data_IF_537128907738
#
_entry.id   IF_537128907738
#
_cell.length_a   1.000
_cell.length_b   1.000
_cell.length_c   1.000
_cell.angle_alpha   90.00
_cell.angle_beta   90.00
_cell.angle_gamma   90.00
#
_symmetry.space_group_name_H-M   'P 1'
#
loop_
_entity.id
_entity.type
_entity.pdbx_description
1 polymer ?
#
# COMPACT_ATOMS: atom_id res chain seq x y z
N UNK A 1 15.11 12.63 -6.02
CA UNK A 1 14.09 12.54 -4.83
C UNK A 1 14.32 13.72 -4.10
N UNK A 2 13.10 14.46 -3.75
CA UNK A 2 12.67 15.38 -3.17
C UNK A 2 13.10 15.05 -1.50
N UNK A 3 13.97 15.07 -0.83
CA UNK A 3 14.13 15.10 0.32
C UNK A 3 13.72 16.08 1.50
N UNK A 4 12.72 16.19 2.10
CA UNK A 4 12.39 17.45 2.52
C UNK A 4 13.18 16.89 4.30
N UNK A 5 13.99 18.06 4.73
CA UNK A 5 14.90 18.02 6.38
C UNK A 5 13.96 18.80 6.93
N UNK A 6 14.32 18.45 8.27
CA UNK A 6 13.72 19.10 9.35
C UNK A 6 13.74 20.37 9.52
N UNK A 7 14.87 20.88 8.76
CA UNK A 7 14.66 22.82 8.39
C UNK A 7 13.80 23.24 7.30
N UNK A 8 13.19 22.08 6.00
CA UNK A 8 12.11 22.24 5.31
C UNK A 8 10.91 23.13 5.81
N UNK A 9 10.23 23.88 5.55
CA UNK A 9 9.02 24.57 5.86
C UNK A 9 7.66 23.54 5.32
N UNK A 10 7.05 23.17 6.27
CA UNK A 10 6.05 22.28 6.50
C UNK A 10 4.71 22.33 6.66
N UNK A 11 4.34 22.38 5.49
CA UNK A 11 2.52 22.82 5.09
C UNK A 11 1.64 21.87 6.01
N UNK A 12 1.00 21.69 7.00
CA UNK A 12 0.11 20.91 7.52
C UNK A 12 -1.17 20.82 6.76
N UNK A 13 -1.45 22.04 5.89
CA UNK A 13 -2.87 22.13 5.44
C UNK A 13 -3.07 21.50 4.81
N UNK A 14 -2.50 20.67 3.65
CA UNK A 14 -2.68 19.91 2.72
C UNK A 14 -2.88 18.20 3.46
N UNK A 15 -3.43 17.78 2.99
CA UNK A 15 -3.71 15.96 2.88
C UNK A 15 -2.39 15.39 2.35
N UNK A 16 -1.60 15.01 2.43
CA UNK A 16 0.08 14.43 2.75
C UNK A 16 0.08 13.41 3.27
N UNK A 17 0.65 12.11 2.49
CA UNK A 17 1.60 11.11 2.67
C UNK A 17 3.41 11.62 2.71
N UNK A 18 4.08 11.36 3.79
CA UNK A 18 5.44 11.13 3.58
C UNK A 18 6.03 10.33 3.84
N UNK A 19 6.62 9.38 3.08
CA UNK A 19 7.69 8.50 3.58
C UNK A 19 8.45 9.21 5.16
N UNK A 20 8.24 8.44 5.94
CA UNK A 20 9.96 9.09 7.22
C UNK A 20 11.10 8.05 6.86
N UNK A 21 11.94 8.21 6.94
CA UNK A 21 13.39 7.83 6.90
C UNK A 21 14.13 7.93 8.10
N UNK A 22 15.18 7.11 8.75
CA UNK A 22 16.26 7.34 9.12
C UNK A 22 17.85 8.07 8.34
N UNK A 23 18.77 8.77 9.63
CA UNK A 23 19.58 8.69 8.72
C UNK A 23 20.92 8.51 7.55
N UNK A 24 20.10 6.89 7.80
CA UNK A 24 20.61 6.11 6.68
C UNK A 24 19.75 5.65 5.72
N UNK A 25 18.62 6.53 5.51
CA UNK A 25 17.73 6.31 4.33
C UNK A 25 16.61 5.00 4.79
N UNK A 26 16.56 4.07 5.97
CA UNK A 26 15.67 2.94 6.03
C UNK A 26 14.44 3.98 6.82
N UNK A 27 13.63 3.03 6.30
CA UNK A 27 12.05 3.07 6.26
C UNK A 27 11.76 3.39 8.06
N UNK A 28 11.22 4.12 8.39
CA UNK A 28 10.89 4.13 9.98
C UNK A 28 9.40 4.25 10.32
N UNK A 29 8.74 4.78 9.58
CA UNK A 29 7.22 4.95 9.73
C UNK A 29 6.89 6.05 8.63
N UNK A 30 5.62 6.79 8.48
CA UNK A 30 4.89 7.67 7.67
C UNK A 30 4.70 8.55 8.41
N UNK A 31 4.56 9.83 7.69
CA UNK A 31 3.86 11.48 8.27
C UNK A 31 2.20 11.66 7.63
N UNK A 32 1.62 11.58 8.37
CA UNK A 32 0.32 12.19 7.37
C UNK A 32 0.04 13.04 7.96
N UNK A 33 -0.80 14.03 7.08
CA UNK A 33 -1.45 15.31 7.74
C UNK A 33 -3.02 15.06 7.10
N UNK A 34 -3.68 14.94 7.93
CA UNK A 34 -5.35 15.59 7.80
C UNK A 34 -6.12 15.77 8.57
N UNK A 35 -6.86 17.05 7.59
CA UNK A 35 -7.21 18.26 8.26
C UNK A 35 -6.47 19.29 9.40
N UNK A 36 -5.15 19.55 8.79
CA UNK A 36 -4.60 19.85 9.13
C UNK A 36 -4.29 19.47 10.77
N UNK A 37 -4.01 18.26 11.41
CA UNK A 37 -3.06 17.22 11.77
C UNK A 37 -2.05 16.51 11.19
N UNK A 38 -1.05 16.65 12.23
CA UNK A 38 -0.09 15.72 11.82
C UNK A 38 0.14 14.82 12.76
N UNK A 39 0.19 13.65 11.93
CA UNK A 39 0.47 12.52 12.73
C UNK A 39 1.94 11.59 11.95
N UNK A 40 2.78 10.86 12.70
CA UNK A 40 3.65 10.20 12.65
C UNK A 40 3.30 8.73 12.88
N UNK A 41 3.72 7.43 12.11
CA UNK A 41 2.89 5.94 12.02
C UNK A 41 4.29 5.54 12.09
N UNK A 42 4.35 5.12 13.27
CA UNK A 42 5.61 4.06 13.05
C UNK A 42 5.90 2.49 11.94
N UNK A 43 6.48 1.61 11.80
CA UNK A 43 6.37 0.65 11.59
C UNK A 43 5.49 -0.33 12.68
N UNK A 44 5.72 -0.03 13.56
CA UNK A 44 5.14 -0.97 14.36
C UNK A 44 3.33 -0.69 14.38
N UNK A 45 2.63 0.84 13.83
CA UNK A 45 1.65 1.19 13.76
C UNK A 45 0.95 2.07 14.63
N UNK A 46 1.88 2.38 15.60
CA UNK A 46 1.95 3.18 16.81
C UNK A 46 2.11 4.53 16.33
N UNK A 47 1.36 4.86 16.75
CA UNK A 47 0.47 6.73 16.10
C UNK A 47 0.90 7.75 17.32
N UNK A 48 1.76 8.70 16.74
CA UNK A 48 2.09 10.02 17.68
C UNK A 48 1.22 10.81 17.10
N UNK A 49 0.77 11.78 17.49
CA UNK A 49 -0.15 12.93 16.98
C UNK A 49 0.97 13.88 17.67
N UNK A 50 0.74 15.41 16.74
CA UNK A 50 1.45 16.48 16.63
C UNK A 50 -0.06 17.71 16.66
N UNK A 51 -1.07 16.93 15.94
CA UNK A 51 -2.51 17.78 16.09
C UNK A 51 -1.90 18.90 14.97
N UNK A 52 -1.95 20.05 14.97
CA UNK A 52 -1.38 21.67 14.50
C UNK A 52 -0.30 22.31 14.37
N UNK A 53 0.13 21.31 15.60
CA UNK A 53 1.51 21.88 16.32
C UNK A 53 3.03 21.26 15.49
N UNK A 54 2.88 22.35 14.15
CA UNK A 54 4.07 21.88 13.37
C UNK A 54 5.63 22.37 13.88
N UNK A 55 6.01 23.09 15.02
CA UNK A 55 7.13 23.05 15.61
C UNK A 55 7.24 21.82 16.79
N UNK A 56 6.45 21.47 17.52
CA UNK A 56 6.62 20.00 18.13
C UNK A 56 6.92 18.99 16.95
N UNK A 57 6.35 18.87 15.78
CA UNK A 57 6.75 17.68 15.00
C UNK A 57 7.73 18.48 14.66
N UNK A 58 8.37 19.05 13.82
CA UNK A 58 9.90 19.68 13.70
C UNK A 58 11.00 18.85 14.31
N UNK A 59 10.67 19.48 15.85
CA UNK A 59 11.65 19.40 17.01
C UNK A 59 11.45 18.05 17.23
N UNK A 60 10.32 16.93 17.09
CA UNK A 60 10.47 15.53 17.03
C UNK A 60 11.19 14.58 16.07
N UNK A 61 11.22 15.54 14.74
CA UNK A 61 11.96 14.96 13.43
C UNK A 61 13.32 15.25 13.65
N UNK A 62 13.52 16.40 14.29
CA UNK A 62 15.20 16.52 14.62
C UNK A 62 16.00 15.50 15.95
N UNK A 63 15.16 15.81 16.44
CA UNK A 63 15.33 14.64 17.84
C UNK A 63 15.80 13.42 17.32
N UNK A 64 15.27 12.20 16.49
CA UNK A 64 15.40 11.39 16.25
C UNK A 64 16.12 11.43 14.92
N UNK A 65 16.60 12.56 14.31
CA UNK A 65 17.48 12.64 12.96
C UNK A 65 16.74 12.08 11.78
N UNK A 66 14.70 12.06 11.25
CA UNK A 66 14.55 11.69 10.77
C UNK A 66 14.45 12.81 9.60
N UNK A 67 13.85 12.08 8.42
CA UNK A 67 13.63 12.99 7.52
C UNK A 67 12.62 12.30 6.73
N UNK A 68 11.62 13.37 5.48
CA UNK A 68 10.54 13.23 4.67
C UNK A 68 10.95 12.69 3.61
N UNK A 69 10.42 12.39 3.03
CA UNK A 69 10.63 11.83 1.67
C UNK A 69 9.30 11.48 0.89
N UNK A 70 9.32 13.07 0.62
CA UNK A 70 7.57 13.17 -0.79
C UNK A 70 7.69 11.93 -2.14
N UNK A 71 6.60 11.23 -2.31
CA UNK A 71 7.08 10.60 -3.38
C UNK A 71 6.38 11.15 -4.57
N UNK A 72 7.27 11.62 -5.41
CA UNK A 72 7.12 12.47 -7.00
C UNK A 72 6.22 11.14 -7.87
N UNK A 73 5.60 12.00 -8.32
CA UNK A 73 4.78 11.30 -9.08
C UNK A 73 5.81 10.35 -10.38
N UNK A 74 7.25 10.71 -10.38
CA UNK A 74 8.36 10.29 -10.85
C UNK A 74 8.86 8.83 -10.34
N UNK A 75 8.86 9.01 -8.78
CA UNK A 75 9.78 8.14 -8.23
C UNK A 75 9.14 6.94 -8.27
N UNK A 76 9.86 5.61 -8.35
CA UNK A 76 8.66 4.19 -8.65
C UNK A 76 8.10 4.32 -7.24
N UNK A 77 6.67 3.82 -6.69
CA UNK A 77 6.00 3.82 -5.84
C UNK A 77 5.99 1.62 -5.38
N UNK A 78 6.96 1.52 -6.30
CA UNK A 78 6.46 -0.62 -6.46
C UNK A 78 7.66 -0.66 -5.18
N UNK A 79 7.24 -1.59 -4.47
CA UNK A 79 7.96 -2.44 -3.42
C UNK A 79 8.50 -3.81 -4.48
N UNK A 80 9.46 -4.59 -4.25
CA UNK A 80 9.97 -5.58 -4.28
C UNK A 80 9.07 -6.44 -3.16
N UNK A 81 8.09 -7.41 -3.40
CA UNK A 81 7.78 -8.13 -2.69
C UNK A 81 7.55 -9.71 -3.39
N UNK A 82 7.90 -10.54 -2.30
CA UNK A 82 7.83 -11.86 -2.66
C UNK A 82 7.99 -12.83 -1.28
N UNK A 83 7.01 -13.13 -0.56
CA UNK A 83 6.34 -13.86 0.78
C UNK A 83 6.30 -15.45 0.12
N UNK A 84 6.40 -16.11 -1.11
CA UNK A 84 6.82 -17.06 -1.34
C UNK A 84 7.92 -17.60 -0.59
N UNK A 85 7.57 -19.06 0.44
CA UNK A 85 8.69 -19.04 0.80
C UNK A 85 10.23 -19.66 0.12
N UNK A 86 9.77 -20.49 -0.94
CA UNK A 86 11.07 -20.87 -1.86
C UNK A 86 11.42 -19.57 -2.78
N UNK A 87 10.80 -18.10 -3.26
CA UNK A 87 10.68 -17.68 -3.45
C UNK A 87 10.88 -17.81 -5.53
N UNK A 88 10.31 -18.80 -5.59
CA UNK A 88 9.70 -19.38 -6.86
C UNK A 88 8.45 -17.84 -7.84
N UNK A 89 9.07 -18.52 -8.81
CA UNK A 89 8.28 -17.47 -10.16
C UNK A 89 7.24 -18.03 -10.50
N UNK A 90 6.18 -18.00 -9.98
CA UNK A 90 4.94 -18.53 -9.80
C UNK A 90 3.43 -18.14 -9.79
N UNK A 91 2.45 -18.48 -10.38
CA UNK A 91 1.30 -17.84 -10.96
C UNK A 91 0.65 -17.21 -9.38
N UNK A 92 1.29 -17.01 -8.08
CA UNK A 92 0.87 -16.62 -7.10
C UNK A 92 0.23 -15.20 -6.60
N UNK A 93 -0.06 -13.98 -7.56
CA UNK A 93 0.16 -12.76 -7.59
C UNK A 93 -1.35 -12.70 -6.23
N UNK A 94 -2.21 -13.79 -6.40
CA UNK A 94 -3.56 -13.42 -5.71
C UNK A 94 -3.12 -13.68 -3.93
N UNK A 95 -2.57 -14.77 -4.14
CA UNK A 95 -1.77 -15.10 -2.55
C UNK A 95 -0.76 -14.12 -1.64
N UNK A 96 0.14 -13.14 -2.82
CA UNK A 96 0.96 -12.45 -2.24
C UNK A 96 0.40 -11.52 -1.97
N UNK A 97 -1.00 -10.87 -2.64
CA UNK A 97 -1.75 -9.21 -2.51
C UNK A 97 -2.74 -9.82 -1.31
N UNK A 98 -3.06 -10.99 -0.88
CA UNK A 98 -3.47 -11.17 0.48
C UNK A 98 -2.70 -11.44 1.30
N UNK A 99 -1.56 -12.04 1.25
CA UNK A 99 -0.30 -11.72 2.35
C UNK A 99 0.14 -10.34 2.41
N UNK A 100 0.06 -9.55 1.87
CA UNK A 100 0.57 -7.77 2.28
C UNK A 100 -0.91 -7.22 2.81
N UNK A 101 -2.02 -7.78 2.12
CA UNK A 101 -3.02 -7.01 2.30
C UNK A 101 -3.36 -6.98 4.13
N UNK A 102 -3.41 -8.57 4.54
CA UNK A 102 -3.82 -8.79 5.48
C UNK A 102 -2.56 -9.06 6.82
N UNK A 103 -1.27 -8.79 5.97
CA UNK A 103 -0.22 -9.16 6.82
C UNK A 103 -0.35 -10.59 7.38
N UNK A 104 -0.17 -11.41 6.50
CA UNK A 104 -0.78 -13.30 6.92
C UNK A 104 0.26 -13.93 6.27
N UNK A 105 0.86 -15.17 6.53
CA UNK A 105 1.95 -15.80 5.44
C UNK A 105 1.17 -16.08 4.71
N UNK A 106 2.58 -16.35 3.55
CA UNK A 106 1.76 -17.46 2.35
C UNK A 106 1.79 -19.07 2.41
N UNK A 107 1.95 -19.33 3.40
CA UNK A 107 1.13 -20.63 3.75
C UNK A 107 -0.76 -20.49 4.45
N UNK A 108 -0.72 -19.56 5.31
CA UNK A 108 -2.08 -19.04 5.40
C UNK A 108 -2.52 -18.82 4.59
N UNK A 109 -1.88 -17.70 3.88
CA UNK A 109 -2.96 -17.13 2.16
C UNK A 109 -3.33 -17.97 1.53
N UNK A 110 -1.96 -19.28 1.34
CA UNK A 110 -2.45 -20.02 0.05
C UNK A 110 -3.25 -21.24 0.81
N UNK A 111 -3.33 -21.46 2.00
CA UNK A 111 -4.16 -22.62 2.64
C UNK A 111 -6.05 -22.22 2.58
N UNK A 112 -6.14 -21.02 2.76
CA UNK A 112 -7.14 -20.11 2.69
C UNK A 112 -7.68 -19.83 1.18
N UNK A 113 -7.14 -19.30 0.44
CA UNK A 113 -7.44 -19.56 -0.82
C UNK A 113 -7.74 -21.00 -1.55
N UNK A 114 -7.52 -21.68 -0.86
CA UNK A 114 -7.10 -23.27 -1.27
C UNK A 114 -8.61 -23.62 -1.48
N UNK A 115 -9.27 -23.02 0.49
CA UNK A 115 -10.42 -23.86 0.84
C UNK A 115 -11.64 -23.07 0.03
N UNK A 116 -11.05 -21.67 0.14
CA UNK A 116 -12.45 -20.92 -0.66
C UNK A 116 -12.63 -21.66 -2.19
N UNK A 117 -11.45 -22.02 -3.15
CA UNK A 117 -11.32 -22.59 -4.09
C UNK A 117 -12.44 -24.03 -4.47
N UNK A 118 -12.40 -24.76 -2.96
CA UNK A 118 -12.79 -25.82 -2.96
C UNK A 118 -14.44 -26.10 -3.44
N UNK A 119 -14.54 -24.71 -2.36
CA UNK A 119 -16.68 -24.23 -1.84
C UNK A 119 -16.79 -23.91 -3.32
N UNK A 120 -16.13 -23.26 -4.08
CA UNK A 120 -16.68 -22.87 -5.24
C UNK A 120 -16.49 -23.50 -6.38
N UNK A 121 -15.93 -24.56 -6.36
CA UNK A 121 -15.81 -25.90 -7.23
C UNK A 121 -14.94 -24.92 -8.78
N UNK A 122 -14.17 -24.08 -8.01
CA UNK A 122 -12.89 -23.19 -8.70
C UNK A 122 -11.47 -23.01 -8.30
N UNK A 123 -10.61 -22.84 -9.02
CA UNK A 123 -9.19 -22.61 -8.92
C UNK A 123 -8.85 -21.33 -7.76
N UNK A 124 -8.19 -21.36 -7.10
CA UNK A 124 -7.63 -20.26 -6.20
C UNK A 124 -7.59 -18.58 -6.54
N UNK A 125 -7.10 -18.66 -7.78
CA UNK A 125 -7.08 -17.36 -8.37
C UNK A 125 -8.21 -16.96 -9.42
N UNK A 126 -9.12 -17.77 -9.51
CA UNK A 126 -10.35 -17.42 -10.03
C UNK A 126 -11.04 -16.26 -9.62
N UNK A 127 -11.44 -15.65 -10.66
CA UNK A 127 -12.09 -14.19 -10.42
C UNK A 127 -13.65 -14.22 -9.30
N UNK A 128 -13.91 -15.26 -9.31
CA UNK A 128 -15.24 -15.97 -8.44
C UNK A 128 -14.63 -16.22 -6.79
N UNK A 129 -13.14 -16.49 -6.93
CA UNK A 129 -12.71 -17.03 -5.68
C UNK A 129 -12.36 -15.49 -4.97
N UNK A 130 -11.87 -14.91 -5.98
CA UNK A 130 -10.06 -13.70 -5.16
C UNK A 130 -11.91 -12.74 -4.67
N UNK A 131 -13.23 -12.54 -5.75
CA UNK A 131 -14.02 -11.65 -4.89
C UNK A 131 -14.83 -12.23 -3.48
N UNK A 132 -15.08 -13.28 -3.51
CA UNK A 132 -15.78 -14.00 -2.57
C UNK A 132 -14.66 -13.86 -0.99
N UNK A 133 -13.24 -13.72 -1.26
CA UNK A 133 -12.81 -14.27 -0.40
C UNK A 133 -12.20 -12.44 0.23
N UNK A 134 -12.11 -11.50 -0.80
CA UNK A 134 -12.15 -10.01 -0.50
C UNK A 134 -13.28 -9.14 0.30
N UNK A 135 -14.82 -9.62 -0.46
CA UNK A 135 -15.86 -9.45 0.00
C UNK A 135 -16.42 -9.71 0.77
N UNK A 136 -16.30 -11.34 1.33
CA UNK A 136 -16.70 -11.76 2.56
C UNK A 136 -16.36 -12.11 3.31
N UNK A 137 -15.11 -12.51 3.65
CA UNK A 137 -13.74 -12.98 4.27
C UNK A 137 -13.43 -11.63 4.70
N UNK A 138 -12.76 -10.77 4.34
CA UNK A 138 -12.33 -9.77 4.25
C UNK A 138 -12.80 -8.34 4.60
N UNK A 139 -14.20 -8.60 4.02
CA UNK A 139 -15.01 -7.36 4.02
C UNK A 139 -14.61 -6.02 3.28
N UNK A 140 -13.85 -5.95 2.06
CA UNK A 140 -13.52 -5.41 1.09
C UNK A 140 -14.92 -4.25 0.63
N UNK A 141 -14.33 -3.34 0.07
CA UNK A 141 -15.70 -2.85 -1.33
C UNK A 141 -15.55 -3.45 -2.51
N UNK A 142 -16.00 -3.86 -3.47
CA UNK A 142 -15.10 -3.85 -4.68
C UNK A 142 -15.76 -2.55 -5.72
N UNK A 143 -14.90 -1.98 -6.34
CA UNK A 143 -15.40 -1.05 -7.42
C UNK A 143 -14.42 -2.05 -8.94
N UNK A 144 -15.59 -1.35 -9.73
CA UNK A 144 -15.54 -1.50 -11.01
C UNK A 144 -14.49 -0.02 -11.48
N UNK A 145 -13.92 -0.13 -12.55
CA UNK A 145 -13.68 0.63 -13.54
C UNK A 145 -14.40 1.02 -14.93
N UNK A 146 -15.04 2.03 -15.22
CA UNK A 146 -15.53 1.97 -16.78
C UNK A 146 -13.89 1.80 -17.39
N UNK A 147 -14.09 1.69 -18.84
CA UNK A 147 -12.93 1.58 -19.29
C UNK A 147 -11.88 3.07 -19.44
N UNK A 148 -12.66 4.26 -19.62
CA UNK A 148 -12.12 5.65 -19.30
C UNK A 148 -11.78 6.21 -18.28
N UNK A 149 -12.46 5.39 -17.16
CA UNK A 149 -11.60 5.94 -15.97
C UNK A 149 -10.63 4.93 -15.43
N UNK A 150 -9.69 4.04 -16.78
CA UNK A 150 -9.07 2.95 -16.08
C UNK A 150 -7.65 3.90 -15.78
N UNK A 151 -6.98 4.26 -14.89
CA UNK A 151 -5.64 4.76 -14.57
C UNK A 151 -4.88 3.47 -14.43
N UNK A 152 -3.47 3.70 -14.79
CA UNK A 152 -2.29 2.89 -13.80
C UNK A 152 -1.99 3.23 -12.56
N UNK A 153 -1.52 1.38 -12.25
CA UNK A 153 -1.41 1.54 -10.70
C UNK A 153 -0.31 2.53 -10.47
N UNK A 154 0.57 2.66 -11.02
CA UNK A 154 1.37 4.40 -10.33
C UNK A 154 0.13 5.82 -10.09
N UNK A 155 -0.56 5.90 -11.50
CA UNK A 155 -1.50 6.75 -10.78
C UNK A 155 -2.53 6.44 -9.78
N UNK A 156 -2.90 5.37 -9.67
CA UNK A 156 -3.72 5.05 -8.67
C UNK A 156 -3.26 4.79 -7.29
N UNK A 157 -1.33 4.54 -7.51
CA UNK A 157 -1.24 4.95 -6.00
C UNK A 157 -1.12 6.54 -5.71
N UNK A 158 -1.05 7.09 -6.44
CA UNK A 158 -0.55 8.96 -6.00
C UNK A 158 -1.91 9.18 -5.94
N UNK A 159 -3.30 8.97 -6.63
CA UNK A 159 -4.36 9.07 -6.13
C UNK A 159 -5.39 8.27 -4.86
N UNK A 160 -4.33 7.69 -4.69
CA UNK A 160 -4.83 6.89 -3.12
C UNK A 160 -3.51 6.91 -2.49
N UNK A 161 -2.91 7.59 -1.63
CA UNK A 161 -2.07 7.45 -0.81
C UNK A 161 -2.05 7.30 0.33
N UNK A 162 -3.51 7.02 0.85
CA UNK A 162 -3.22 6.47 2.42
C UNK A 162 -4.44 4.45 2.32
N UNK A 163 -4.83 4.05 3.22
CA UNK A 163 -6.00 3.08 2.92
C UNK A 163 -4.83 1.40 2.18
N UNK A 164 -5.41 0.51 2.51
CA UNK A 164 -5.45 -0.94 1.52
C UNK A 164 -6.11 -1.37 0.54
N UNK A 165 -5.75 -1.34 -0.61
CA UNK A 165 -6.53 -1.58 -1.90
C UNK A 165 -5.63 -2.68 -2.49
N UNK A 166 -7.06 -4.24 -3.38
CA UNK A 166 -6.40 -4.95 -4.18
C UNK A 166 -6.89 -4.65 -5.15
N UNK A 167 -5.91 -4.58 -5.88
CA UNK A 167 -6.04 -3.95 -7.36
C UNK A 167 -6.37 -4.98 -8.55
N UNK A 168 -6.95 -5.02 -9.60
CA UNK A 168 -6.88 -6.21 -10.31
C UNK A 168 -6.56 -5.34 -11.79
N UNK A 169 -5.51 -5.98 -12.39
CA UNK A 169 -4.75 -5.51 -13.64
C UNK A 169 -4.38 -7.07 -14.56
N UNK A 170 -5.73 -6.28 -15.58
CA UNK A 170 -5.82 -7.62 -16.31
C UNK A 170 -6.36 -9.00 -15.55
N UNK A 171 -5.11 -10.05 -16.00
CA UNK A 171 -4.88 -11.24 -15.60
C UNK A 171 -4.03 -11.49 -14.16
N UNK A 172 -3.85 -10.15 -13.82
CA UNK A 172 -2.56 -10.26 -12.27
C UNK A 172 -3.79 -9.52 -11.17
N UNK A 173 -2.73 -9.49 -9.55
CA UNK A 173 -3.82 -8.94 -8.99
C UNK A 173 -2.26 -8.06 -7.93
N UNK A 174 -2.47 -7.30 -7.82
CA UNK A 174 -1.42 -6.57 -6.45
C UNK A 174 -2.15 -5.77 -5.58
N UNK A 175 -1.15 -5.89 -4.46
CA UNK A 175 -2.22 -5.08 -3.80
C UNK A 175 -1.00 -3.48 -3.73
N UNK A 176 -2.09 -2.41 -2.41
CA UNK A 176 -1.42 -1.46 -2.73
C UNK A 176 -1.80 -0.87 -1.06
N UNK A 177 -0.80 -0.71 -0.14
CA UNK A 177 -0.67 -0.12 1.37
C UNK A 177 -0.38 1.34 1.30
N UNK A 178 -0.61 2.04 1.87
CA UNK A 178 -0.75 3.59 1.77
C UNK A 178 0.45 4.16 0.59
N UNK A 179 0.07 3.82 -0.21
CA UNK A 179 0.16 5.02 -1.57
C UNK A 179 1.59 4.09 -2.07
N UNK A 180 2.09 2.52 -1.63
CA UNK A 180 2.83 2.04 -2.15
C UNK A 180 2.70 0.53 -2.66
N UNK A 181 2.75 0.32 -3.75
CA UNK A 181 2.05 -0.79 -4.24
C UNK A 181 3.16 -1.89 -4.67
N UNK A 182 2.71 -3.48 -3.88
CA UNK A 182 3.93 -4.36 -3.45
C UNK A 182 3.18 -5.71 -4.39
N UNK A 183 4.47 -6.02 -5.36
CA UNK A 183 5.01 -7.24 -6.27
C UNK A 183 5.97 -7.83 -6.44
N UNK A 184 6.20 -8.64 -7.21
CA UNK A 184 7.37 -9.31 -7.46
C UNK A 184 7.83 -8.54 -8.73
N UNK A 185 7.22 -7.76 -9.57
CA UNK A 185 8.19 -7.30 -10.56
C UNK A 185 7.49 -5.66 -10.50
N UNK A 186 7.72 -4.94 -11.67
CA UNK A 186 7.18 -2.83 -11.26
C UNK A 186 6.04 -3.40 -12.40
N UNK A 187 4.89 -4.06 -11.57
CA UNK A 187 3.25 -3.64 -12.67
C UNK A 187 2.99 -2.29 -12.47
N UNK A 188 3.93 -1.18 -12.10
CA UNK A 188 3.20 0.38 -12.19
C UNK A 188 2.54 0.54 -13.30
N UNK A 189 2.97 0.19 -14.34
CA UNK A 189 2.22 0.93 -15.54
C UNK A 189 1.24 0.04 -16.67
N UNK A 190 0.89 -1.51 -15.59
CA UNK A 190 -0.72 -2.06 -15.80
C UNK A 190 -1.74 -1.11 -15.46
N UNK A 191 -2.79 -1.22 -16.45
CA UNK A 191 -4.35 -0.23 -16.15
C UNK A 191 -5.09 -1.14 -15.42
N UNK A 192 -5.57 -0.53 -13.85
CA UNK A 192 -6.44 -1.20 -13.11
C UNK A 192 -7.87 -1.13 -13.62
N UNK A 193 -8.55 -2.32 -13.39
CA UNK A 193 -9.96 -2.82 -14.23
C UNK A 193 -10.92 -2.53 -13.11
N UNK A 194 -9.96 -2.78 -11.71
CA UNK A 194 -11.31 -3.75 -10.38
C UNK A 194 -10.09 -3.16 -9.13
N UNK A 195 -10.61 -2.58 -8.45
CA UNK A 195 -10.36 -2.87 -7.33
C UNK A 195 -10.92 -3.26 -5.82
N UNK A 196 -10.81 -3.41 -4.61
CA UNK A 196 -11.03 -3.61 -3.69
C UNK A 196 -10.62 -2.55 -2.43
N UNK A 197 -11.56 -2.24 -2.12
CA UNK A 197 -11.15 -1.39 -0.85
C UNK A 197 -11.31 -1.59 0.63
N UNK A 198 -10.67 -1.77 1.49
CA UNK A 198 -10.68 -1.96 2.87
C UNK A 198 -11.31 -1.25 3.71
#
# INVERSE_FOLDING_TARGET
>A
MAKFTVETTFDSSENLIFACLDMYDNHVGIVKTKDEKIMFIDNENKTTPFEDDVQKFMQFMKEHKYHLNRPSAEDSKWVEYQPNPKKYNTGDCTIRAYCKAENMSWEDAYDMAADFGMECAALPDDNKVVDKILTEKFKYTPHKLAKDERCTVKEFAVANPFGTFVLKVNSHVVALVDGLYYDSWDSGNKKVSKYWEK
#
